data_IF_352699262681
#
_entry.id   IF_352699262681
#
_cell.length_a   1.000
_cell.length_b   1.000
_cell.length_c   1.000
_cell.angle_alpha   90.00
_cell.angle_beta   90.00
_cell.angle_gamma   90.00
#
_symmetry.space_group_name_H-M   'P 1'
#
loop_
_entity.id
_entity.type
_entity.pdbx_description
1 polymer ?
#
# COMPACT_ATOMS: atom_id res chain seq x y z
N UNK A 1 3.15 -0.64 18.78
CA UNK A 1 1.73 0.31 18.62
C UNK A 1 1.71 0.03 16.61
N UNK A 2 0.44 0.38 16.13
CA UNK A 2 0.31 0.13 15.37
C UNK A 2 0.26 1.49 14.80
N UNK A 3 1.04 1.66 13.60
CA UNK A 3 0.13 2.94 12.98
C UNK A 3 -0.50 2.30 11.54
N UNK A 4 -1.21 3.08 11.07
CA UNK A 4 -1.64 3.26 9.80
C UNK A 4 -1.39 4.53 8.76
N UNK A 5 -1.51 3.98 7.85
CA UNK A 5 -1.58 5.15 6.96
C UNK A 5 -2.13 4.85 5.27
N UNK A 6 -3.06 5.76 5.06
CA UNK A 6 -3.58 5.13 4.09
C UNK A 6 -3.60 6.36 2.81
N UNK A 7 -3.94 5.46 1.64
CA UNK A 7 -3.67 6.47 0.40
C UNK A 7 -5.34 5.93 -0.49
N UNK A 8 -5.14 7.02 -1.29
CA UNK A 8 -6.23 6.84 -2.18
C UNK A 8 -6.28 7.04 -3.81
N UNK A 9 -6.23 5.77 -4.33
CA UNK A 9 -5.35 5.44 -6.23
C UNK A 9 -6.79 5.15 -6.74
N UNK A 10 -6.17 4.92 -8.47
CA UNK A 10 -7.17 5.28 -9.49
C UNK A 10 -8.45 5.77 -9.55
N UNK A 11 -9.12 5.78 -10.71
CA UNK A 11 -9.94 6.65 -11.24
C UNK A 11 -11.58 5.69 -10.38
N UNK A 12 -11.29 4.80 -9.14
CA UNK A 12 -12.65 4.56 -8.32
C UNK A 12 -12.43 4.66 -6.92
N UNK A 13 -11.20 5.64 -6.79
CA UNK A 13 -10.99 6.01 -5.28
C UNK A 13 -10.78 4.81 -4.31
N UNK A 14 -9.86 3.49 -4.95
CA UNK A 14 -9.56 2.71 -3.90
C UNK A 14 -8.50 2.88 -2.52
N UNK A 15 -8.98 2.54 -1.32
CA UNK A 15 -7.93 3.01 -0.22
C UNK A 15 -7.12 2.02 -0.16
N UNK A 16 -5.53 2.01 -0.91
CA UNK A 16 -4.44 0.83 -0.32
C UNK A 16 -4.24 1.56 0.70
N UNK A 17 -3.98 0.89 1.83
CA UNK A 17 -3.65 1.05 3.42
C UNK A 17 -2.00 0.34 3.60
N UNK A 18 -1.32 1.18 4.32
CA UNK A 18 0.12 0.61 4.80
C UNK A 18 -0.27 0.49 6.22
N UNK A 19 -0.26 -0.80 7.24
CA UNK A 19 0.16 -0.86 8.84
C UNK A 19 1.28 -1.28 8.69
N UNK A 20 2.02 -0.48 9.47
CA UNK A 20 3.53 -0.22 10.22
C UNK A 20 3.67 -0.46 11.87
N UNK A 21 4.94 -1.07 12.48
CA UNK A 21 4.78 -0.73 13.89
C UNK A 21 6.39 -0.31 14.26
N UNK A 22 6.92 -0.39 15.13
CA UNK A 22 8.31 -0.16 15.89
C UNK A 22 9.43 -0.84 15.42
N UNK A 23 9.01 -1.84 14.74
CA UNK A 23 10.15 -2.88 13.88
C UNK A 23 10.37 -2.30 12.68
N UNK A 24 9.25 -1.78 11.88
CA UNK A 24 9.58 -1.28 10.90
C UNK A 24 9.37 -2.27 9.53
N UNK A 25 8.47 -3.46 9.98
CA UNK A 25 8.03 -4.48 9.48
C UNK A 25 6.93 -3.48 8.81
N UNK A 26 6.29 -3.69 7.52
CA UNK A 26 5.16 -3.25 7.19
C UNK A 26 4.04 -4.10 6.40
N UNK A 27 3.03 -4.36 6.20
CA UNK A 27 2.00 -4.85 5.91
C UNK A 27 1.13 -3.95 4.77
N UNK A 28 1.26 -4.06 3.47
CA UNK A 28 0.28 -3.51 2.53
C UNK A 28 -0.93 -4.45 1.62
N UNK A 29 -2.35 -3.38 2.20
CA UNK A 29 -3.98 -4.01 1.89
C UNK A 29 -4.11 -3.06 0.73
N UNK A 30 -4.51 -4.00 -0.15
CA UNK A 30 -5.40 -4.03 -1.13
C UNK A 30 -4.63 -2.49 -2.11
N UNK A 31 -3.94 -3.00 -2.90
CA UNK A 31 -2.53 -2.59 -3.35
C UNK A 31 -3.37 -1.85 -4.81
N UNK A 32 -4.21 -1.10 -5.03
CA UNK A 32 -4.98 -0.09 -6.06
C UNK A 32 -4.08 0.80 -7.08
N UNK A 33 -2.81 0.91 -6.88
CA UNK A 33 -2.22 2.07 -7.92
C UNK A 33 -2.26 1.27 -9.53
N UNK A 34 -2.92 2.85 -10.24
CA UNK A 34 -3.00 2.34 -11.30
C UNK A 34 -1.85 2.99 -12.28
N UNK A 35 -1.21 3.53 -11.94
CA UNK A 35 -0.27 4.02 -13.07
C UNK A 35 1.37 4.30 -12.00
N UNK A 36 2.09 4.51 -12.72
CA UNK A 36 3.51 4.55 -11.65
C UNK A 36 3.78 5.86 -10.92
N UNK A 37 3.15 7.07 -11.28
CA UNK A 37 3.12 7.79 -10.47
C UNK A 37 2.65 7.69 -8.83
N UNK A 38 1.51 6.44 -8.56
CA UNK A 38 0.59 6.03 -7.55
C UNK A 38 1.90 5.11 -6.91
N UNK A 39 2.48 4.37 -7.72
CA UNK A 39 3.23 3.32 -7.04
C UNK A 39 4.32 3.96 -6.34
N UNK A 40 5.05 5.10 -7.19
CA UNK A 40 5.81 6.23 -6.62
C UNK A 40 5.81 6.44 -5.47
N UNK A 41 4.34 7.07 -5.38
CA UNK A 41 4.00 7.37 -3.99
C UNK A 41 3.90 6.17 -2.80
N UNK A 42 3.71 4.79 -2.91
CA UNK A 42 4.02 3.87 -1.50
C UNK A 42 5.36 3.64 -1.71
N UNK A 43 6.13 3.31 -2.36
CA UNK A 43 7.72 3.64 -2.77
C UNK A 43 8.30 4.37 -1.85
N UNK A 44 7.94 5.68 -1.94
CA UNK A 44 8.65 6.85 -1.51
C UNK A 44 8.10 6.94 -0.15
N UNK A 45 6.88 6.46 0.02
CA UNK A 45 6.75 6.75 2.04
C UNK A 45 7.54 5.31 2.40
N UNK A 46 7.30 4.29 1.49
CA UNK A 46 7.71 2.87 2.50
C UNK A 46 9.20 3.60 2.55
N UNK A 47 10.52 4.36 1.62
CA UNK A 47 11.95 4.33 2.22
C UNK A 47 12.02 5.26 3.20
N UNK A 48 11.48 6.38 3.11
CA UNK A 48 11.33 7.18 3.77
C UNK A 48 11.07 7.39 5.62
N UNK A 49 10.33 6.37 5.34
CA UNK A 49 9.80 6.03 6.44
C UNK A 49 10.68 4.50 7.41
N UNK A 50 11.68 4.29 6.46
CA UNK A 50 12.52 2.63 6.79
C UNK A 50 11.94 2.08 7.09
N UNK A 51 10.50 1.33 6.13
CA UNK A 51 9.63 0.35 6.34
C UNK A 51 10.50 -0.68 5.21
N UNK A 52 10.14 -1.77 5.77
CA UNK A 52 10.43 -3.44 5.25
C UNK A 52 8.67 -4.04 4.97
N UNK A 53 8.67 -4.08 3.12
CA UNK A 53 7.74 -4.94 3.22
C UNK A 53 7.45 -6.30 3.02
N UNK A 54 6.74 -6.71 4.54
CA UNK A 54 6.34 -8.23 4.51
C UNK A 54 5.52 -9.07 3.84
N UNK A 55 4.19 -8.10 4.07
CA UNK A 55 3.14 -8.70 3.30
C UNK A 55 2.48 -8.20 2.35
N UNK A 56 1.88 -8.61 1.14
CA UNK A 56 1.14 -7.34 0.27
C UNK A 56 -0.31 -8.45 0.14
N UNK A 57 -1.55 -8.11 0.55
CA UNK A 57 -2.83 -8.59 0.80
C UNK A 57 -3.77 -8.01 0.06
N UNK A 58 -4.65 -8.71 -0.28
CA UNK A 58 -5.73 -8.19 -0.58
C UNK A 58 -7.13 -8.93 0.38
N UNK A 59 -7.94 -8.24 0.46
CA UNK A 59 -9.27 -8.16 1.14
C UNK A 59 -10.38 -9.44 0.46
N UNK A 60 -10.08 -9.14 -0.80
CA UNK A 60 -11.08 -9.95 -1.67
C UNK A 60 -9.92 -10.01 -3.28
N UNK A 61 -10.82 -10.10 -4.43
CA UNK A 61 -10.22 -10.07 -6.16
C UNK A 61 -11.26 -9.48 -6.43
N UNK A 62 -11.17 -8.30 -6.06
CA UNK A 62 -11.73 -7.42 -7.37
C UNK A 62 -10.82 -6.56 -7.73
N UNK A 63 -11.29 -5.47 -9.30
CA UNK A 63 -10.15 -5.11 -10.58
C UNK A 63 -9.41 -3.71 -10.11
N UNK A 64 -10.32 -2.96 -8.88
CA UNK A 64 -9.77 -1.81 -8.49
C UNK A 64 -8.34 -2.23 -7.62
N UNK A 65 -8.08 -3.03 -6.66
CA UNK A 65 -6.96 -3.17 -5.91
C UNK A 65 -6.43 -3.90 -5.95
N UNK A 66 -6.43 -4.70 -6.98
CA UNK A 66 -5.32 -6.06 -7.71
C UNK A 66 -4.04 -5.13 -8.72
N UNK A 67 -4.41 -4.09 -8.95
CA UNK A 67 -3.26 -3.35 -9.88
C UNK A 67 -2.17 -3.34 -9.20
N UNK A 68 -2.05 -3.07 -7.80
CA UNK A 68 -0.79 -3.24 -7.34
C UNK A 68 0.26 -4.29 -7.47
N UNK A 69 -0.93 -5.84 -7.54
CA UNK A 69 -0.07 -6.81 -7.03
C UNK A 69 1.10 -7.37 -7.94
N UNK A 70 2.37 -6.53 -7.69
CA UNK A 70 3.45 -6.63 -8.48
C UNK A 70 4.80 -6.59 -7.49
#
# INVERSE_FOLDING_TARGET
>A
MISLKKFTFNPYQENTYVLFDETGECVIIDPGMYNGGEQNQIVSFIKEHNLKPVLLLNTHCHIDHVLGNK
#
